data_IF_651662701635
#
_entry.id   IF_651662701635
#
_cell.length_a   1.000
_cell.length_b   1.000
_cell.length_c   1.000
_cell.angle_alpha   90.00
_cell.angle_beta   90.00
_cell.angle_gamma   90.00
#
_symmetry.space_group_name_H-M   'P 1'
#
loop_
_entity.id
_entity.type
_entity.pdbx_description
1 polymer ?
#
# COMPACT_ATOMS: atom_id res chain seq x y z
N UNK A 1 -1.26 -5.77 -5.24
CA UNK A 1 -1.03 -6.90 -4.87
C UNK A 1 -0.10 -7.00 -3.84
N UNK A 2 0.04 -7.41 -2.60
CA UNK A 2 1.33 -7.79 -2.03
C UNK A 2 1.52 -8.87 -1.97
N UNK A 3 3.32 -9.58 -2.15
CA UNK A 3 3.80 -10.09 -2.66
C UNK A 3 3.14 -11.22 -1.08
N UNK A 4 3.31 -12.33 -1.65
CA UNK A 4 3.22 -13.48 -0.33
C UNK A 4 4.13 -13.58 0.34
N UNK A 5 3.96 -14.14 1.53
CA UNK A 5 5.24 -14.22 2.52
C UNK A 5 6.63 -15.32 1.81
N UNK A 6 6.18 -16.14 1.24
CA UNK A 6 7.10 -16.97 0.65
C UNK A 6 7.67 -16.31 -0.76
N UNK A 7 7.67 -15.36 -1.49
CA UNK A 7 7.96 -14.32 -2.32
C UNK A 7 8.65 -14.00 -2.05
N UNK A 8 8.55 -12.85 -0.75
CA UNK A 8 9.48 -11.78 -0.21
C UNK A 8 10.64 -12.60 0.29
N UNK A 9 10.45 -13.79 0.81
CA UNK A 9 11.36 -14.82 1.65
C UNK A 9 12.84 -15.37 0.93
N UNK A 10 11.61 -15.73 -0.56
CA UNK A 10 13.21 -16.21 -1.71
C UNK A 10 13.54 -14.96 -2.29
N UNK A 11 12.78 -13.68 -2.51
CA UNK A 11 13.34 -12.02 -3.02
C UNK A 11 14.73 -11.97 -2.12
N UNK A 12 14.38 -12.19 -0.53
CA UNK A 12 15.13 -11.56 0.22
C UNK A 12 16.85 -12.49 0.29
N UNK A 13 16.65 -13.76 0.11
CA UNK A 13 17.41 -14.96 0.37
C UNK A 13 18.19 -14.85 -1.18
N UNK A 14 17.98 -14.14 -2.30
CA UNK A 14 18.44 -14.29 -3.21
C UNK A 14 19.49 -12.97 -3.19
N UNK A 15 20.44 -14.32 -4.21
CA UNK A 15 22.28 -13.53 -3.42
C UNK A 15 22.65 -13.18 -4.82
N UNK A 16 21.97 -13.56 -5.74
CA UNK A 16 22.12 -13.73 -7.24
C UNK A 16 22.41 -12.12 -8.17
N UNK A 17 23.10 -12.35 -8.77
CA UNK A 17 22.94 -10.76 -10.00
C UNK A 17 22.17 -10.14 -10.08
N UNK A 18 21.29 -8.91 -9.82
CA UNK A 18 20.34 -8.17 -10.25
C UNK A 18 19.84 -8.80 -11.57
N UNK A 19 20.64 -8.74 -12.41
CA UNK A 19 20.25 -9.03 -14.12
C UNK A 19 19.63 -10.47 -14.62
N UNK A 20 19.57 -11.19 -13.39
CA UNK A 20 18.89 -12.86 -13.47
C UNK A 20 17.65 -12.16 -12.81
N UNK A 21 17.33 -10.88 -12.18
CA UNK A 21 16.10 -10.75 -12.19
C UNK A 21 15.34 -10.21 -12.81
N UNK A 22 13.82 -10.44 -13.10
CA UNK A 22 13.08 -9.62 -13.92
C UNK A 22 12.89 -8.26 -13.94
N UNK A 23 12.25 -7.17 -14.70
CA UNK A 23 12.06 -6.30 -13.94
C UNK A 23 10.98 -5.50 -12.78
N UNK A 24 10.28 -6.44 -12.53
CA UNK A 24 9.00 -6.52 -11.17
C UNK A 24 9.78 -7.31 -10.41
N UNK A 25 10.49 -8.22 -10.32
CA UNK A 25 11.13 -9.00 -8.93
C UNK A 25 12.72 -7.78 -8.31
N UNK A 26 13.07 -7.42 -9.19
CA UNK A 26 14.17 -6.38 -9.06
C UNK A 26 13.57 -4.78 -8.18
N UNK A 27 12.22 -4.67 -8.23
CA UNK A 27 11.50 -3.29 -7.84
C UNK A 27 11.13 -4.21 -6.42
N UNK A 28 10.63 -5.32 -6.35
CA UNK A 28 10.42 -5.97 -5.42
C UNK A 28 11.24 -6.10 -4.46
N UNK A 29 12.26 -6.99 -4.71
CA UNK A 29 13.94 -6.72 -3.85
C UNK A 29 14.11 -5.33 -3.50
N UNK A 30 14.20 -4.71 -4.40
CA UNK A 30 14.81 -3.18 -3.28
C UNK A 30 13.45 -2.60 -2.60
N UNK A 31 12.14 -2.80 -2.57
CA UNK A 31 11.02 -2.78 -1.89
C UNK A 31 11.26 -3.32 -0.60
N UNK A 32 11.60 -4.49 -0.67
CA UNK A 32 11.41 -5.89 0.39
C UNK A 32 12.64 -5.59 1.25
N UNK A 33 13.52 -4.71 1.05
CA UNK A 33 14.88 -4.25 1.71
C UNK A 33 14.22 -3.30 2.60
N UNK A 34 13.23 -2.33 2.13
CA UNK A 34 12.93 -0.95 3.27
C UNK A 34 12.08 -1.93 4.45
N UNK A 35 12.52 -1.63 5.34
CA UNK A 35 11.53 -2.07 7.03
C UNK A 35 10.10 -1.66 6.49
N UNK A 36 9.17 -2.99 6.68
CA UNK A 36 7.99 -2.14 6.61
C UNK A 36 7.24 -1.33 5.19
N UNK A 37 7.93 -1.97 4.09
CA UNK A 37 7.65 -0.77 3.25
C UNK A 37 6.50 -0.51 2.79
N UNK A 38 5.11 -2.19 2.91
CA UNK A 38 4.11 -2.23 2.46
C UNK A 38 2.86 -1.22 3.67
N UNK A 39 3.30 -1.39 4.87
CA UNK A 39 2.94 -0.89 6.26
C UNK A 39 2.82 0.50 5.91
N UNK A 40 4.16 1.07 5.13
CA UNK A 40 4.19 2.55 5.15
C UNK A 40 3.44 3.25 3.80
N UNK A 41 3.18 2.22 2.70
CA UNK A 41 2.46 2.33 1.21
C UNK A 41 1.34 2.93 1.76
N UNK A 42 0.44 1.84 2.82
CA UNK A 42 -0.90 1.73 3.27
C UNK A 42 -0.99 2.75 4.15
N UNK A 43 -0.47 3.34 4.72
CA UNK A 43 -0.23 4.46 5.92
C UNK A 43 -0.60 6.02 5.33
N UNK A 44 0.92 5.87 4.07
CA UNK A 44 0.93 6.92 3.12
C UNK A 44 -0.81 7.19 2.38
N UNK A 45 -1.05 5.93 1.69
CA UNK A 45 -2.64 5.91 0.80
C UNK A 45 -3.51 6.83 2.00
N UNK A 46 -3.82 5.92 3.32
CA UNK A 46 -4.98 6.57 4.16
C UNK A 46 -4.62 7.66 4.60
N UNK A 47 -3.72 8.81 5.04
CA UNK A 47 -3.10 9.76 5.02
C UNK A 47 -3.91 11.11 4.02
N UNK A 48 -3.62 10.30 2.57
CA UNK A 48 -3.72 11.35 0.89
C UNK A 48 -5.22 10.75 1.38
N UNK A 49 -5.98 9.71 1.11
CA UNK A 49 -7.13 9.76 0.83
C UNK A 49 -8.15 9.92 2.22
N UNK A 50 -7.80 9.70 3.48
CA UNK A 50 -8.65 10.59 4.83
C UNK A 50 -9.50 11.63 4.81
N UNK A 51 -8.47 12.42 4.31
CA UNK A 51 -9.31 13.96 3.86
C UNK A 51 -10.46 14.01 2.88
N UNK A 52 -10.37 13.59 2.02
CA UNK A 52 -11.22 13.88 1.14
C UNK A 52 -12.97 12.42 1.78
N UNK A 53 -12.01 10.99 2.07
CA UNK A 53 -13.37 10.58 2.53
C UNK A 53 -13.62 11.01 3.55
N UNK A 54 -13.53 11.53 4.91
CA UNK A 54 -14.11 12.06 5.80
C UNK A 54 -14.79 13.48 5.37
N UNK A 55 -14.49 14.09 4.41
CA UNK A 55 -15.62 15.48 4.17
C UNK A 55 -16.95 14.64 3.20
N UNK A 56 -16.24 13.87 1.96
CA UNK A 56 -17.75 12.96 2.00
C UNK A 56 -18.47 12.65 2.58
N UNK A 57 -17.88 11.71 3.61
CA UNK A 57 -18.69 11.45 4.84
C UNK A 57 -19.85 12.12 5.82
N UNK A 58 -18.88 13.30 5.70
CA UNK A 58 -19.80 14.37 6.23
C UNK A 58 -20.69 15.24 6.00
N UNK A 59 -20.62 15.47 4.59
CA UNK A 59 -21.52 15.61 3.50
C UNK A 59 -22.79 15.00 3.59
N UNK A 60 -22.66 13.73 3.14
CA UNK A 60 -23.89 12.12 3.00
C UNK A 60 -24.48 12.54 4.63
N UNK A 61 -23.72 12.94 6.14
CA UNK A 61 -24.31 12.94 6.79
C UNK A 61 -25.12 14.45 6.82
N UNK A 62 -24.87 15.33 6.75
CA UNK A 62 -25.73 16.61 6.29
C UNK A 62 -26.88 16.57 5.36
N UNK A 63 -26.65 15.93 4.60
CA UNK A 63 -27.96 15.20 3.89
C UNK A 63 -28.95 14.55 4.40
N UNK A 64 -28.26 13.28 5.49
CA UNK A 64 -29.20 12.52 5.80
C UNK A 64 -30.04 12.85 7.02
N UNK A 65 -29.33 14.51 7.68
CA UNK A 65 -29.85 15.02 8.75
C UNK A 65 -30.58 16.05 8.24
N UNK A 66 -30.95 16.48 7.11
CA UNK A 66 -31.72 17.88 6.41
C UNK A 66 -32.98 16.61 5.59
N UNK A 67 -32.93 15.67 5.79
CA UNK A 67 -33.81 14.51 5.01
C UNK A 67 -35.05 13.85 6.58
N UNK A 68 -34.29 13.62 7.47
CA UNK A 68 -34.97 13.68 8.87
C UNK A 68 -35.68 14.25 9.44
N UNK A 69 -35.32 15.55 8.69
CA UNK A 69 -36.10 16.65 10.01
C UNK A 69 -36.94 17.63 9.12
#
# INVERSE_FOLDING_TARGET
>A
MAPTQEEELKLRLFNGPLSQLGPAERFLKALIDIPFAFKRLEALLFMCTLQEEATHLKESFETLEVLCF
#
